data_IF_978469467118
#
_entry.id   IF_978469467118
#
_cell.length_a   1.000
_cell.length_b   1.000
_cell.length_c   1.000
_cell.angle_alpha   90.00
_cell.angle_beta   90.00
_cell.angle_gamma   90.00
#
_symmetry.space_group_name_H-M   'P 1'
#
loop_
_entity.id
_entity.type
_entity.pdbx_description
1 polymer ?
#
# COMPACT_ATOMS: atom_id res chain seq x y z
N UNK A 1 28.18 53.15 -4.85
CA UNK A 1 28.41 52.71 -3.60
C UNK A 1 26.61 52.92 -2.91
N UNK A 2 25.95 51.39 -2.91
CA UNK A 2 24.69 51.44 -1.92
C UNK A 2 25.20 49.88 -1.86
N UNK A 3 25.61 49.32 -0.84
CA UNK A 3 25.26 47.85 -0.04
C UNK A 3 23.76 47.55 0.10
N UNK A 4 23.26 46.46 -0.52
CA UNK A 4 23.00 45.30 0.41
C UNK A 4 21.72 44.06 0.02
N UNK A 5 22.31 43.03 0.27
CA UNK A 5 22.56 41.92 0.28
C UNK A 5 21.34 40.86 0.36
N UNK A 6 19.89 40.66 -0.45
CA UNK A 6 18.83 40.12 0.36
C UNK A 6 19.23 38.81 -0.54
N UNK A 7 19.73 37.82 0.44
CA UNK A 7 19.83 36.24 0.57
C UNK A 7 18.37 35.95 0.92
N UNK A 8 17.85 34.97 -0.21
CA UNK A 8 16.28 34.79 -0.17
C UNK A 8 16.77 33.19 -0.70
N UNK A 9 17.07 32.46 0.36
CA UNK A 9 17.40 30.72 1.01
C UNK A 9 16.37 30.16 0.70
N UNK A 10 16.16 29.25 -0.25
CA UNK A 10 15.29 27.83 -0.40
C UNK A 10 14.72 27.29 1.07
N UNK A 11 13.50 26.46 -0.32
CA UNK A 11 12.67 25.57 0.80
C UNK A 11 12.71 24.70 -0.25
N UNK A 12 13.06 24.09 -1.15
CA UNK A 12 13.14 22.43 -1.63
C UNK A 12 13.26 21.77 0.00
N UNK A 13 12.05 21.61 0.41
CA UNK A 13 11.43 20.72 1.47
C UNK A 13 11.80 18.88 0.32
N UNK A 14 12.82 18.26 0.83
CA UNK A 14 13.02 17.02 0.85
C UNK A 14 11.76 16.09 0.74
N UNK A 15 11.11 15.43 -0.57
CA UNK A 15 9.90 14.70 0.08
C UNK A 15 10.37 13.94 1.39
N UNK A 16 9.25 13.69 1.96
CA UNK A 16 9.07 13.19 3.85
C UNK A 16 8.64 11.82 2.61
N UNK A 17 9.45 10.78 2.80
CA UNK A 17 9.53 9.54 2.36
C UNK A 17 7.56 9.13 2.97
N UNK A 18 6.75 8.66 2.15
CA UNK A 18 5.39 8.58 2.56
C UNK A 18 5.47 7.12 3.04
N UNK A 19 6.46 6.48 2.95
CA UNK A 19 6.19 4.98 3.37
C UNK A 19 6.56 3.79 2.51
N UNK A 20 7.30 2.82 2.73
CA UNK A 20 7.61 1.78 1.57
C UNK A 20 6.55 1.36 0.92
N UNK A 21 6.68 0.49 0.00
CA UNK A 21 5.81 -0.38 -0.73
C UNK A 21 6.89 -1.54 -1.35
N UNK A 22 6.43 -2.70 -1.63
CA UNK A 22 6.25 -3.52 -2.52
C UNK A 22 5.67 -3.71 -4.02
N UNK A 23 5.78 -4.45 -4.96
CA UNK A 23 4.62 -4.63 -5.45
C UNK A 23 5.27 -5.84 -6.64
N UNK A 24 3.63 -6.56 -6.21
CA UNK A 24 3.74 -8.24 -7.38
C UNK A 24 3.21 -7.74 -8.77
N UNK A 25 3.31 -8.03 -9.91
CA UNK A 25 2.72 -8.09 -10.57
C UNK A 25 2.60 -9.77 -11.51
N UNK A 26 1.52 -10.13 -11.35
CA UNK A 26 1.22 -11.66 -12.13
C UNK A 26 0.45 -11.72 -13.44
N UNK A 27 0.68 -11.78 -14.22
CA UNK A 27 -0.53 -12.83 -15.22
C UNK A 27 0.41 -11.97 -16.97
N UNK A 28 -0.05 -11.41 -17.67
CA UNK A 28 0.17 -11.19 -18.75
C UNK A 28 1.10 -9.96 -19.56
N UNK A 29 1.48 -9.79 -20.32
CA UNK A 29 2.08 -8.19 -20.39
C UNK A 29 1.27 -7.17 -20.71
N UNK A 30 0.07 -7.25 -20.51
CA UNK A 30 -0.99 -6.49 -20.48
C UNK A 30 -0.59 -5.50 -18.97
N UNK A 31 -0.57 -6.72 -17.85
CA UNK A 31 -0.47 -6.12 -16.91
C UNK A 31 1.24 -5.84 -16.58
N UNK A 32 2.27 -5.73 -17.19
CA UNK A 32 3.43 -5.02 -17.50
C UNK A 32 3.34 -3.36 -17.37
N UNK A 33 2.37 -3.22 -18.56
CA UNK A 33 2.58 -1.44 -18.93
C UNK A 33 1.20 -0.77 -17.57
N UNK A 34 -0.07 -1.73 -16.65
CA UNK A 34 -0.30 -1.19 -16.20
C UNK A 34 0.29 -0.86 -14.77
N UNK A 35 0.94 -2.03 -14.45
CA UNK A 35 2.11 -1.74 -13.27
C UNK A 35 3.05 -0.68 -13.33
N UNK A 36 3.61 -0.07 -14.84
CA UNK A 36 4.83 0.89 -14.94
C UNK A 36 3.96 1.84 -14.43
N UNK A 37 2.83 2.01 -14.57
CA UNK A 37 1.53 2.96 -14.43
C UNK A 37 1.36 3.45 -12.65
N UNK A 38 1.02 2.35 -12.17
CA UNK A 38 0.90 2.08 -10.78
C UNK A 38 2.18 2.29 -9.86
N UNK A 39 3.48 2.10 -10.43
CA UNK A 39 5.04 2.33 -9.68
C UNK A 39 4.85 3.88 -9.99
N UNK A 40 5.06 4.01 -11.05
CA UNK A 40 5.50 5.70 -11.21
C UNK A 40 4.35 6.86 -10.68
N UNK A 41 3.01 6.25 -10.59
CA UNK A 41 2.06 6.81 -9.49
C UNK A 41 2.40 7.31 -7.89
N UNK A 42 2.88 5.63 -7.49
CA UNK A 42 3.17 5.65 -6.06
C UNK A 42 4.45 6.01 -6.41
N UNK A 43 5.62 6.39 -7.27
CA UNK A 43 6.97 7.36 -6.77
C UNK A 43 6.68 8.92 -6.79
N UNK A 44 5.74 9.27 -7.61
CA UNK A 44 5.03 10.94 -7.55
C UNK A 44 4.85 11.14 -6.31
N UNK A 45 4.06 10.21 -6.06
CA UNK A 45 3.32 10.71 -4.57
C UNK A 45 4.28 10.66 -3.80
N UNK A 46 5.83 9.98 -3.65
CA UNK A 46 6.54 10.24 -2.99
C UNK A 46 6.46 8.50 -1.48
N UNK A 47 6.43 7.41 -2.41
CA UNK A 47 6.51 6.21 -1.83
C UNK A 47 7.71 5.49 -2.44
N UNK A 48 8.66 5.03 -1.60
CA UNK A 48 9.59 4.40 -2.18
C UNK A 48 9.29 2.62 -2.44
N UNK A 49 9.89 2.12 -2.90
CA UNK A 49 9.91 0.91 -3.74
C UNK A 49 10.70 0.03 -3.29
N UNK A 50 10.43 -1.27 -2.33
CA UNK A 50 11.20 -1.95 -1.64
C UNK A 50 10.95 -3.07 -2.69
N UNK A 51 12.79 -4.36 -2.48
CA UNK A 51 12.39 -5.48 -3.21
C UNK A 51 11.88 -6.93 -2.43
N UNK A 52 12.04 -6.68 -1.05
CA UNK A 52 11.26 -7.31 -0.48
C UNK A 52 9.75 -7.21 -0.41
N UNK A 53 8.82 -7.81 -0.37
CA UNK A 53 7.32 -7.47 0.17
C UNK A 53 6.79 -7.37 1.82
N UNK A 54 8.48 -8.57 2.27
CA UNK A 54 8.13 -8.29 3.94
C UNK A 54 8.99 -7.25 4.33
N UNK A 55 9.48 -6.28 4.00
CA UNK A 55 10.03 -5.52 3.97
C UNK A 55 9.40 -4.22 4.03
N UNK A 56 7.94 -4.07 3.50
CA UNK A 56 7.45 -3.50 2.90
C UNK A 56 6.07 -3.44 4.00
N UNK A 57 5.85 -1.41 3.85
CA UNK A 57 5.30 -1.21 4.87
C UNK A 57 3.20 -1.37 4.03
N UNK A 58 3.50 -1.37 2.57
CA UNK A 58 2.14 -1.96 1.89
C UNK A 58 2.61 -2.81 1.26
N UNK A 59 1.96 -3.78 0.46
CA UNK A 59 2.01 -4.88 -0.80
C UNK A 59 1.28 -4.54 -1.71
N UNK A 60 1.46 -4.13 -2.73
CA UNK A 60 0.60 -4.06 -3.72
C UNK A 60 0.66 -5.15 -4.97
N UNK A 61 -0.68 -5.84 -5.19
CA UNK A 61 -0.37 -7.12 -6.25
C UNK A 61 -1.54 -7.21 -7.23
N UNK A 62 -1.17 -6.94 -8.38
CA UNK A 62 -1.54 -6.86 -9.52
C UNK A 62 -1.97 -8.29 -9.73
N UNK A 63 -3.12 -8.02 -10.37
CA UNK A 63 -3.64 -9.69 -10.67
C UNK A 63 -4.28 -9.73 -11.45
N UNK A 64 -4.27 -11.24 -11.80
CA UNK A 64 -5.09 -11.51 -13.17
C UNK A 64 -6.63 -12.01 -13.13
N UNK A 65 -7.20 -11.93 -14.08
CA UNK A 65 -8.68 -11.98 -14.28
C UNK A 65 -8.93 -13.06 -15.01
N UNK A 66 -8.33 -13.30 -16.08
CA UNK A 66 -8.55 -13.68 -17.72
C UNK A 66 -8.82 -15.34 -17.79
N UNK A 67 -7.74 -16.28 -17.06
CA UNK A 67 -7.49 -17.62 -17.11
C UNK A 67 -7.10 -17.93 -15.74
N UNK A 68 -7.96 -19.07 -16.04
CA UNK A 68 -7.98 -19.78 -14.52
C UNK A 68 -6.78 -20.41 -14.06
N UNK A 69 -5.78 -20.47 -14.27
CA UNK A 69 -4.39 -20.79 -13.71
C UNK A 69 -3.59 -19.31 -12.67
N UNK A 70 -4.12 -18.53 -13.75
CA UNK A 70 -3.45 -17.07 -13.60
C UNK A 70 -4.22 -16.89 -11.98
N UNK A 71 -5.65 -16.78 -11.99
CA UNK A 71 -6.66 -16.62 -10.67
C UNK A 71 -6.26 -17.15 -9.87
N UNK A 72 -5.70 -18.62 -9.86
CA UNK A 72 -5.58 -19.36 -8.63
C UNK A 72 -4.22 -19.02 -8.44
N UNK A 73 -3.33 -18.57 -9.18
CA UNK A 73 -1.73 -17.68 -8.31
C UNK A 73 -1.73 -16.67 -8.11
N UNK A 74 -3.03 -15.84 -8.41
CA UNK A 74 -3.31 -14.07 -7.62
C UNK A 74 -3.89 -14.54 -6.56
N UNK A 75 -4.79 -15.14 -6.04
CA UNK A 75 -5.40 -15.78 -5.11
C UNK A 75 -4.40 -16.56 -4.13
N UNK A 76 -3.50 -17.27 -4.28
CA UNK A 76 -2.20 -17.85 -3.39
C UNK A 76 -1.27 -16.49 -2.97
N UNK A 77 -0.92 -15.65 -3.81
CA UNK A 77 -0.19 -14.43 -3.53
C UNK A 77 -0.59 -13.72 -2.56
N UNK A 78 -1.78 -13.09 -2.75
CA UNK A 78 -2.50 -12.32 -2.17
C UNK A 78 -2.66 -12.88 -0.73
N UNK A 79 -2.94 -14.52 -0.60
CA UNK A 79 -3.23 -15.13 0.46
C UNK A 79 -1.65 -15.19 1.38
N UNK A 80 -0.89 -15.38 0.96
CA UNK A 80 0.66 -15.26 1.17
C UNK A 80 1.30 -13.90 1.98
N UNK A 81 0.16 -12.57 1.03
CA UNK A 81 1.10 -11.38 1.54
C UNK A 81 -0.10 -10.72 2.79
N UNK A 82 -1.48 -11.53 3.11
CA UNK A 82 -2.25 -11.56 3.87
C UNK A 82 -1.68 -12.71 4.85
N UNK A 83 -0.73 -13.02 4.73
CA UNK A 83 0.18 -14.33 6.48
C UNK A 83 0.57 -13.25 6.68
N UNK A 84 1.45 -12.65 5.70
CA UNK A 84 2.81 -11.66 5.79
C UNK A 84 2.57 -10.40 6.91
N UNK A 85 1.16 -9.97 6.45
CA UNK A 85 -0.20 -8.86 7.53
C UNK A 85 -0.24 -9.18 8.47
N UNK A 86 -0.82 -9.91 8.59
CA UNK A 86 -1.43 -11.10 9.93
C UNK A 86 -0.10 -11.02 11.10
N UNK A 87 1.44 -11.64 10.16
CA UNK A 87 2.20 -11.68 11.37
C UNK A 87 2.73 -10.53 11.33
N UNK A 88 2.15 -9.24 10.97
CA UNK A 88 2.91 -7.86 11.45
C UNK A 88 4.01 -7.48 10.21
N UNK A 89 4.72 -8.42 9.67
CA UNK A 89 5.41 -8.20 8.81
C UNK A 89 5.50 -6.86 7.70
N UNK A 90 3.97 -7.00 7.31
CA UNK A 90 3.59 -5.91 6.24
C UNK A 90 2.30 -5.39 6.92
N UNK A 91 2.13 -3.98 6.62
CA UNK A 91 0.78 -3.27 7.81
C UNK A 91 -0.48 -3.57 6.56
N UNK A 92 -0.54 -3.02 4.92
CA UNK A 92 -1.41 -3.45 4.33
C UNK A 92 -1.08 -4.21 3.17
N UNK A 93 -2.42 -4.68 2.63
CA UNK A 93 -2.37 -5.52 1.01
C UNK A 93 -3.46 -4.92 0.47
N UNK A 94 -3.57 -4.54 -0.62
CA UNK A 94 -3.94 -4.24 -1.96
C UNK A 94 -3.99 -4.88 -2.72
N UNK A 95 -5.08 -5.31 -3.48
CA UNK A 95 -5.21 -6.15 -4.64
C UNK A 95 -5.79 -5.14 -5.88
N UNK A 96 -4.97 -5.21 -6.84
CA UNK A 96 -4.91 -4.16 -7.81
C UNK A 96 -5.18 -5.15 -8.86
N UNK A 97 -5.69 -4.37 -10.31
CA UNK A 97 -5.96 -5.16 -11.14
C UNK A 97 -7.18 -5.86 -12.32
N UNK A 98 -6.95 -7.00 -13.26
CA UNK A 98 -8.12 -7.26 -13.62
C UNK A 98 -9.16 -8.19 -12.64
N UNK A 99 -8.42 -9.20 -11.59
CA UNK A 99 -9.50 -9.13 -11.03
C UNK A 99 -10.04 -9.20 -10.39
N UNK A 100 -9.42 -7.76 -9.61
CA UNK A 100 -9.93 -6.80 -8.80
C UNK A 100 -11.17 -6.23 -8.96
N UNK A 101 -11.01 -5.98 -10.55
CA UNK A 101 -12.58 -5.21 -11.35
C UNK A 101 -13.00 -6.68 -11.71
N UNK A 102 -13.18 -7.50 -12.00
CA UNK A 102 -14.31 -8.31 -12.28
C UNK A 102 -14.78 -9.35 -11.04
N UNK A 103 -14.06 -9.38 -9.54
CA UNK A 103 -14.29 -10.60 -9.12
C UNK A 103 -14.07 -9.82 -7.58
N UNK A 104 -14.72 -8.71 -7.17
CA UNK A 104 -14.58 -8.26 -5.87
C UNK A 104 -15.11 -8.85 -5.20
N UNK A 105 -16.35 -9.19 -5.06
CA UNK A 105 -16.47 -10.23 -3.42
C UNK A 105 -16.26 -11.22 -3.29
N UNK A 106 -16.09 -11.91 -4.71
CA UNK A 106 -15.41 -13.50 -4.49
C UNK A 106 -13.94 -12.78 -3.89
N UNK A 107 -12.76 -12.33 -4.38
CA UNK A 107 -11.80 -11.87 -3.63
C UNK A 107 -12.09 -11.48 -2.19
N UNK A 108 -13.11 -10.92 -1.63
CA UNK A 108 -12.91 -10.62 0.06
C UNK A 108 -13.49 -11.76 0.71
N UNK A 109 -14.40 -12.76 0.00
CA UNK A 109 -14.55 -13.88 0.52
C UNK A 109 -13.67 -15.13 0.64
N UNK A 110 -12.51 -14.70 -0.58
CA UNK A 110 -11.54 -15.95 -0.83
C UNK A 110 -10.43 -15.59 -0.43
N UNK A 111 -9.79 -14.37 -0.47
CA UNK A 111 -9.25 -13.64 0.77
C UNK A 111 -9.61 -12.92 1.67
N UNK A 112 -9.91 -13.13 3.19
CA UNK A 112 -10.29 -11.57 4.40
C UNK A 112 -9.11 -11.71 4.83
N UNK A 113 -9.01 -10.08 4.12
CA UNK A 113 -7.90 -9.39 5.02
C UNK A 113 -7.09 -8.21 4.52
N UNK A 114 -7.21 -8.41 3.02
CA UNK A 114 -7.03 -7.24 2.08
C UNK A 114 -7.51 -6.06 2.76
N UNK A 115 -7.04 -5.00 2.43
CA UNK A 115 -7.40 -3.78 3.31
C UNK A 115 -7.85 -2.65 1.33
N UNK A 116 -7.56 -3.03 0.05
CA UNK A 116 -8.53 -2.32 -0.50
C UNK A 116 -8.28 -3.19 -2.38
N UNK A 117 -9.65 -3.09 -2.37
CA UNK A 117 -9.74 -3.37 -4.01
C UNK A 117 -9.56 -2.43 -5.10
N UNK A 118 -7.79 -2.44 -5.87
CA UNK A 118 -8.61 -1.41 -7.12
C UNK A 118 -8.48 -2.31 -8.26
N UNK A 119 -9.71 -2.01 -9.06
CA UNK A 119 -9.81 -1.98 -10.24
C UNK A 119 -9.07 -1.80 -11.27
N UNK A 120 -9.00 -2.16 -13.07
CA UNK A 120 -8.23 -1.60 -14.04
C UNK A 120 -8.15 -0.44 -14.18
N UNK A 121 -9.74 0.14 -13.92
CA UNK A 121 -10.08 1.51 -14.46
C UNK A 121 -9.90 2.32 -12.98
N UNK A 122 -9.18 2.03 -11.98
CA UNK A 122 -8.90 2.74 -11.04
C UNK A 122 -7.66 2.45 -10.54
N UNK A 123 -6.77 2.42 -11.29
CA UNK A 123 -5.43 2.67 -11.45
C UNK A 123 -4.79 3.72 -11.28
N UNK A 124 -5.16 4.77 -11.36
CA UNK A 124 -5.03 6.20 -10.86
C UNK A 124 -5.14 6.46 -9.24
N UNK A 125 -5.99 6.20 -8.52
CA UNK A 125 -6.44 6.07 -6.95
C UNK A 125 -5.45 4.75 -6.40
N UNK A 126 -4.39 4.41 -7.33
CA UNK A 126 -3.69 3.48 -6.19
C UNK A 126 -3.10 4.16 -4.94
N UNK A 127 -2.07 5.04 -5.61
CA UNK A 127 -1.54 5.84 -4.21
C UNK A 127 -2.69 6.44 -3.46
N UNK A 128 -3.37 6.54 -3.35
CA UNK A 128 -4.65 7.21 -2.42
C UNK A 128 -5.27 5.63 -1.41
N UNK A 129 -5.24 4.27 -2.19
CA UNK A 129 -5.41 3.49 -1.98
C UNK A 129 -4.15 3.01 -0.60
N UNK A 130 -3.05 3.10 -1.29
CA UNK A 130 -1.78 2.99 -0.26
C UNK A 130 -2.08 3.96 1.18
N UNK A 131 -2.29 5.60 0.73
CA UNK A 131 -2.19 6.50 2.00
C UNK A 131 -3.09 6.02 2.83
N UNK A 132 -4.67 5.37 2.06
CA UNK A 132 -5.52 5.48 3.43
C UNK A 132 -5.24 4.17 4.05
N UNK A 133 -4.69 2.81 3.59
CA UNK A 133 -4.31 2.40 4.32
C UNK A 133 -3.78 2.39 5.21
N UNK A 134 -2.75 3.17 4.84
CA UNK A 134 -1.48 3.09 5.94
C UNK A 134 -1.91 4.07 7.14
N UNK A 135 -2.49 5.42 6.91
CA UNK A 135 -3.40 6.13 7.86
C UNK A 135 -4.14 5.22 8.98
N UNK A 136 -5.16 4.69 8.39
CA UNK A 136 -6.02 3.64 9.07
C UNK A 136 -5.36 2.98 9.96
N UNK A 137 -3.97 2.53 9.88
CA UNK A 137 -3.37 1.73 10.53
C UNK A 137 -2.75 2.77 11.98
N UNK A 138 -2.15 3.36 11.46
CA UNK A 138 -1.65 4.57 12.23
C UNK A 138 -2.86 5.21 13.20
N UNK A 139 -3.41 5.25 12.95
CA UNK A 139 -5.07 5.93 13.47
C UNK A 139 -5.28 4.72 14.54
N UNK A 140 -5.25 3.60 14.04
CA UNK A 140 -5.60 2.60 15.15
C UNK A 140 -4.46 2.07 16.38
N UNK A 141 -3.29 1.94 15.82
CA UNK A 141 -2.19 1.91 16.59
C UNK A 141 -2.30 3.38 17.99
N UNK A 142 -2.20 4.95 17.39
CA UNK A 142 -3.07 5.90 18.20
C UNK A 142 -4.04 5.09 19.45
N UNK A 143 -4.57 5.14 19.00
CA UNK A 143 -6.07 4.77 19.99
C UNK A 143 -5.83 3.65 20.77
N UNK A 144 -5.07 2.46 20.15
CA UNK A 144 -4.56 1.50 21.09
C UNK A 144 -3.81 1.75 22.02
N UNK A 145 -2.19 2.50 21.91
CA UNK A 145 -2.00 3.57 23.14
C UNK A 145 -2.12 3.92 24.08
N UNK A 146 -3.11 5.17 23.52
CA UNK A 146 -3.88 5.63 24.86
C UNK A 146 -4.89 4.91 25.40
N UNK A 147 -5.41 3.60 25.13
CA UNK A 147 -6.00 2.72 25.99
C UNK A 147 -5.35 2.28 26.87
N UNK A 148 -4.13 2.04 26.65
CA UNK A 148 -3.26 1.60 27.16
C UNK A 148 -2.65 1.88 28.32
N UNK A 149 -2.08 3.29 27.86
CA UNK A 149 -1.47 4.68 29.11
C UNK A 149 -2.82 4.69 29.62
N UNK A 150 -4.05 5.10 29.79
CA UNK A 150 -5.07 5.23 30.66
C UNK A 150 -5.36 3.84 31.57
N UNK A 151 -5.28 2.27 30.98
CA UNK A 151 -5.01 1.45 32.09
C UNK A 151 -4.28 1.55 33.01
N UNK A 152 -2.97 1.37 32.72
CA UNK A 152 -1.82 1.59 33.58
C UNK A 152 -1.81 2.91 34.36
N UNK A 153 -2.36 4.17 34.33
CA UNK A 153 -2.71 4.84 34.94
C UNK A 153 -3.94 4.46 36.04
N UNK A 154 -4.61 3.89 36.02
CA UNK A 154 -6.11 3.39 36.60
C UNK A 154 -5.26 2.10 37.67
N UNK A 155 -3.86 1.88 37.26
CA UNK A 155 -3.42 0.60 38.25
C UNK A 155 -2.23 0.91 38.62
N UNK A 156 -1.68 2.40 38.49
CA UNK A 156 -0.63 2.49 39.34
C UNK A 156 -1.10 3.07 40.63
N UNK A 157 -0.69 2.17 41.60
CA UNK A 157 -0.44 2.54 43.14
C UNK A 157 -0.35 3.97 43.81
#
# INVERSE_FOLDING_TARGET
>A
MSTSNADSTNSSSAPRERGTFAFVSLGCPKNLVDSERMLGKLAMEGFSLVGDAAEADVVVVNTCGFIEPARQESLGVLREMVELKTGGRVKAVIAAGCLAERDREGLRDQVPGLDHLVGVFGREEIAQAVELSLERIGAKRGKKRIAVEELKGIFSP
#
